data_IF_748762881621
#
_entry.id   IF_748762881621
#
_cell.length_a   1.000
_cell.length_b   1.000
_cell.length_c   1.000
_cell.angle_alpha   90.00
_cell.angle_beta   90.00
_cell.angle_gamma   90.00
#
_symmetry.space_group_name_H-M   'P 1'
#
loop_
_entity.id
_entity.type
_entity.pdbx_description
1 polymer ?
#
# COMPACT_ATOMS: atom_id res chain seq x y z
N UNK A 1 8.50 -27.79 -11.61
CA UNK A 1 8.36 -26.22 -11.55
C UNK A 1 9.24 -25.47 -12.89
N UNK A 2 8.62 -24.94 -13.82
CA UNK A 2 8.91 -24.85 -15.03
C UNK A 2 10.15 -23.61 -14.67
N UNK A 3 11.12 -23.19 -15.52
CA UNK A 3 12.52 -22.87 -15.35
C UNK A 3 12.58 -21.37 -14.93
N UNK A 4 11.32 -20.57 -15.15
CA UNK A 4 11.27 -19.55 -15.02
C UNK A 4 11.02 -18.90 -13.66
N UNK A 5 9.91 -20.30 -13.04
CA UNK A 5 9.63 -19.99 -11.83
C UNK A 5 10.93 -20.73 -11.16
N UNK A 6 11.72 -21.26 -11.21
CA UNK A 6 12.51 -21.80 -10.38
C UNK A 6 13.31 -20.56 -10.27
N UNK A 7 13.78 -20.17 -11.40
CA UNK A 7 14.89 -18.97 -11.54
C UNK A 7 14.20 -17.43 -10.40
N UNK A 8 12.55 -17.18 -10.65
CA UNK A 8 12.19 -16.37 -9.64
C UNK A 8 12.19 -17.08 -8.17
N UNK A 9 11.77 -18.09 -7.60
CA UNK A 9 12.26 -18.49 -6.87
C UNK A 9 13.72 -18.51 -5.67
N UNK A 10 14.50 -18.53 -6.91
CA UNK A 10 15.86 -18.31 -6.22
C UNK A 10 16.57 -17.18 -6.12
N UNK A 11 15.61 -15.98 -6.56
CA UNK A 11 15.87 -14.97 -6.97
C UNK A 11 15.54 -13.96 -5.26
N UNK A 12 14.99 -14.78 -4.50
CA UNK A 12 13.91 -14.59 -3.17
C UNK A 12 12.60 -14.21 -3.57
N UNK A 13 11.91 -15.14 -4.53
CA UNK A 13 10.32 -15.33 -4.54
C UNK A 13 10.05 -16.38 -3.43
N UNK A 14 8.79 -16.27 -3.75
CA UNK A 14 8.09 -17.24 -2.11
C UNK A 14 6.55 -18.14 -3.16
N UNK A 15 6.96 -19.46 -3.26
CA UNK A 15 6.01 -20.31 -3.83
C UNK A 15 5.35 -20.81 -2.89
N UNK A 16 3.96 -20.55 -2.83
CA UNK A 16 3.34 -21.70 -2.28
C UNK A 16 2.56 -22.52 -3.34
N UNK A 17 2.23 -23.80 -2.66
CA UNK A 17 2.22 -24.78 -3.54
C UNK A 17 0.25 -25.76 -2.65
N UNK A 18 -0.62 -26.39 -3.03
CA UNK A 18 -1.21 -27.06 -2.75
C UNK A 18 -0.30 -28.44 -2.37
N UNK A 19 -0.99 -28.97 -1.53
CA UNK A 19 -1.30 -30.16 -1.11
C UNK A 19 -1.07 -31.70 -2.28
N UNK A 20 -1.66 -31.57 -3.32
CA UNK A 20 -1.69 -31.94 -4.42
C UNK A 20 -0.50 -32.16 -5.61
N UNK A 21 0.48 -30.67 -4.83
CA UNK A 21 1.28 -30.84 -6.18
C UNK A 21 2.43 -31.39 -6.47
N UNK A 22 3.41 -31.74 -7.33
CA UNK A 22 3.95 -32.36 -7.74
C UNK A 22 5.18 -31.73 -7.61
N UNK A 23 5.78 -31.87 -6.51
CA UNK A 23 7.23 -30.55 -6.02
C UNK A 23 7.64 -31.84 -5.06
N UNK A 24 8.93 -32.08 -5.82
CA UNK A 24 10.23 -32.55 -4.75
C UNK A 24 10.68 -32.04 -3.52
N UNK A 25 10.34 -31.80 -2.49
CA UNK A 25 11.56 -31.35 -1.79
C UNK A 25 12.58 -31.61 -1.23
N UNK A 26 13.70 -31.25 -0.79
CA UNK A 26 14.62 -31.92 -0.68
C UNK A 26 14.02 -32.50 1.11
N UNK A 27 15.39 -33.10 1.78
CA UNK A 27 15.14 -33.78 2.42
C UNK A 27 14.41 -33.30 3.95
N UNK A 28 15.03 -32.01 4.31
CA UNK A 28 14.96 -31.28 5.21
C UNK A 28 13.75 -30.01 4.94
N UNK A 29 12.85 -30.86 5.37
CA UNK A 29 11.40 -29.57 5.41
C UNK A 29 11.37 -28.75 6.58
N UNK A 30 10.59 -27.35 6.67
CA UNK A 30 10.70 -27.10 8.21
C UNK A 30 9.23 -26.67 7.97
N UNK A 31 8.67 -26.83 9.19
CA UNK A 31 7.08 -25.85 9.73
C UNK A 31 7.03 -24.96 10.05
N UNK A 32 6.64 -24.40 8.72
CA UNK A 32 6.46 -22.59 8.63
C UNK A 32 4.97 -22.37 9.40
N UNK A 33 3.46 -23.21 9.78
CA UNK A 33 2.37 -23.10 9.91
C UNK A 33 2.11 -23.98 10.52
N UNK A 34 1.69 -24.10 11.70
CA UNK A 34 0.66 -25.26 12.66
C UNK A 34 -0.90 -24.69 12.75
N UNK A 35 -2.00 -26.03 12.94
CA UNK A 35 -3.33 -25.19 13.01
C UNK A 35 -3.11 -25.69 15.02
N UNK A 36 -4.41 -25.39 15.41
CA UNK A 36 -4.62 -25.29 16.35
C UNK A 36 -4.55 -26.03 17.46
N UNK A 37 -4.50 -27.63 16.74
CA UNK A 37 -4.13 -28.74 17.52
C UNK A 37 -2.14 -28.54 17.48
N UNK A 38 -1.70 -28.24 16.85
CA UNK A 38 -0.01 -27.98 16.51
C UNK A 38 0.35 -29.26 15.65
N UNK A 39 -0.71 -29.69 15.11
CA UNK A 39 -0.45 -30.24 13.18
C UNK A 39 -0.05 -29.37 12.10
N UNK A 40 1.41 -29.65 11.46
CA UNK A 40 1.79 -29.19 10.43
C UNK A 40 0.63 -29.08 9.07
N UNK A 41 0.41 -27.34 9.23
CA UNK A 41 -0.44 -27.05 8.21
C UNK A 41 0.28 -26.53 6.80
N UNK A 42 1.36 -25.66 6.74
CA UNK A 42 2.49 -25.56 6.08
C UNK A 42 3.81 -26.29 6.25
N UNK A 43 4.41 -26.46 5.45
CA UNK A 43 5.43 -27.15 5.28
C UNK A 43 6.41 -26.71 4.12
N UNK A 44 7.85 -26.60 4.31
CA UNK A 44 8.58 -25.94 2.89
C UNK A 44 10.04 -26.21 3.35
N UNK A 45 10.66 -25.64 2.17
CA UNK A 45 12.31 -25.38 2.56
C UNK A 45 12.61 -24.13 1.87
N UNK A 46 13.86 -23.77 1.93
CA UNK A 46 14.73 -22.60 1.54
C UNK A 46 15.03 -23.20 0.12
N UNK A 47 15.17 -22.17 -1.15
CA UNK A 47 15.37 -22.60 -2.03
C UNK A 47 16.28 -21.69 -2.98
N UNK A 48 17.15 -21.60 -2.97
CA UNK A 48 18.17 -19.93 -2.86
C UNK A 48 17.85 -18.97 -1.67
N UNK A 49 17.74 -17.81 -2.79
CA UNK A 49 17.41 -16.68 -1.14
C UNK A 49 15.74 -17.00 -1.36
N UNK A 50 15.01 -17.35 -2.15
CA UNK A 50 13.59 -17.62 -1.87
C UNK A 50 13.65 -19.05 -0.83
N UNK A 51 12.10 -19.52 -1.08
CA UNK A 51 11.19 -20.51 -0.50
C UNK A 51 10.25 -21.21 -1.19
N UNK A 52 9.81 -22.06 -1.11
CA UNK A 52 8.84 -23.42 -1.83
C UNK A 52 8.05 -24.02 -0.51
N UNK A 53 6.75 -23.29 0.05
CA UNK A 53 5.70 -23.67 0.50
C UNK A 53 4.58 -24.42 -0.24
N UNK A 54 4.63 -25.17 1.21
CA UNK A 54 3.23 -26.29 0.68
C UNK A 54 2.39 -26.72 2.36
N UNK A 55 1.12 -26.44 1.36
CA UNK A 55 -0.18 -27.34 2.32
C UNK A 55 -0.19 -28.74 2.53
N UNK A 56 -0.21 -28.73 3.62
CA UNK A 56 0.01 -30.63 3.80
C UNK A 56 -1.35 -31.16 4.05
N UNK A 57 -2.68 -30.22 3.88
CA UNK A 57 -3.87 -30.95 3.19
C UNK A 57 -4.85 -29.71 2.24
N UNK A 58 -5.10 -30.87 1.15
CA UNK A 58 -6.07 -29.50 0.51
C UNK A 58 -6.44 -28.53 0.38
N UNK A 59 -6.35 -27.63 -0.31
CA UNK A 59 -6.71 -26.53 -0.08
C UNK A 59 -8.11 -25.64 -0.15
N UNK A 60 -9.19 -26.63 0.54
CA UNK A 60 -10.64 -26.33 0.63
C UNK A 60 -11.38 -26.21 2.37
N UNK A 61 -12.09 -25.73 2.13
CA UNK A 61 -13.30 -25.53 4.08
C UNK A 61 -13.10 -26.70 4.33
N UNK A 62 -13.38 -27.60 3.59
CA UNK A 62 -13.89 -28.98 4.65
C UNK A 62 -12.56 -30.27 5.04
N UNK A 63 -11.64 -29.56 4.54
CA UNK A 63 -10.22 -30.17 5.24
C UNK A 63 -9.42 -29.09 5.58
N UNK A 64 -9.79 -27.98 5.64
CA UNK A 64 -8.88 -26.58 6.60
C UNK A 64 -10.45 -25.60 6.35
N UNK A 65 -10.73 -26.06 7.91
CA UNK A 65 -11.82 -25.10 8.58
C UNK A 65 -11.13 -23.25 8.64
N UNK A 66 -9.50 -24.18 8.83
CA UNK A 66 -9.22 -22.24 9.69
C UNK A 66 -9.29 -21.29 8.21
N UNK A 67 -9.57 -21.93 6.85
CA UNK A 67 -10.20 -20.81 5.64
C UNK A 67 -10.90 -20.41 6.00
N UNK A 68 -12.02 -20.38 6.88
CA UNK A 68 -12.98 -19.54 7.64
C UNK A 68 -12.75 -18.65 8.61
N UNK A 69 -11.73 -18.98 9.06
CA UNK A 69 -11.42 -17.93 10.32
C UNK A 69 -10.58 -16.33 9.56
N UNK A 70 -11.63 -15.17 10.65
CA UNK A 70 -11.44 -14.06 10.39
C UNK A 70 -9.86 -13.99 9.65
N UNK A 71 -8.86 -14.70 11.08
CA UNK A 71 -7.61 -14.19 11.12
C UNK A 71 -6.75 -14.70 9.79
N UNK A 72 -7.46 -15.82 9.14
CA UNK A 72 -6.70 -16.70 8.20
C UNK A 72 -6.05 -15.66 6.96
N UNK A 73 -6.56 -14.54 6.39
CA UNK A 73 -5.68 -13.49 5.49
C UNK A 73 -4.64 -13.00 5.64
N UNK A 74 -4.66 -12.50 7.16
CA UNK A 74 -3.20 -11.92 7.89
C UNK A 74 -2.80 -13.19 8.21
N UNK A 75 -2.63 -14.07 8.59
CA UNK A 75 -1.40 -15.21 8.75
C UNK A 75 -1.02 -15.43 7.59
N UNK A 76 -1.87 -15.93 6.35
CA UNK A 76 -1.37 -16.71 5.33
C UNK A 76 -0.38 -15.24 4.18
N UNK A 77 -1.20 -13.71 4.19
CA UNK A 77 -0.09 -12.70 4.45
C UNK A 77 1.31 -12.58 4.65
N UNK A 78 1.39 -13.01 6.56
CA UNK A 78 2.44 -12.96 6.85
C UNK A 78 3.45 -14.05 6.68
N UNK A 79 2.55 -15.27 6.26
CA UNK A 79 3.30 -16.43 5.85
C UNK A 79 3.98 -16.00 4.31
N UNK A 80 3.44 -15.22 3.40
CA UNK A 80 3.76 -15.18 1.78
C UNK A 80 4.47 -13.78 2.27
N UNK A 81 4.59 -13.06 3.36
CA UNK A 81 5.61 -11.84 3.15
C UNK A 81 7.38 -12.43 3.64
N UNK A 82 8.16 -12.21 2.39
CA UNK A 82 9.48 -12.03 2.68
C UNK A 82 9.51 -11.41 3.98
N UNK A 83 10.50 -11.96 5.00
CA UNK A 83 10.76 -11.71 5.95
C UNK A 83 11.71 -10.00 5.77
N UNK A 84 10.74 -8.93 5.89
CA UNK A 84 11.53 -7.47 6.02
C UNK A 84 12.69 -7.73 6.27
N UNK A 85 14.17 -7.12 5.88
CA UNK A 85 15.35 -7.25 6.01
C UNK A 85 15.40 -6.47 7.23
N UNK A 86 16.00 -6.68 8.13
CA UNK A 86 15.91 -6.07 9.70
C UNK A 86 16.09 -4.85 9.27
N UNK A 87 15.84 -3.85 10.22
CA UNK A 87 15.96 -2.33 9.53
C UNK A 87 17.60 -2.25 9.67
N UNK A 88 18.05 -2.05 9.01
CA UNK A 88 19.47 -1.53 8.60
C UNK A 88 19.49 0.10 8.94
N UNK A 89 20.21 0.51 10.08
CA UNK A 89 20.57 1.99 9.99
C UNK A 89 20.38 2.43 8.99
N UNK A 90 19.92 3.46 8.27
CA UNK A 90 20.23 4.35 7.28
C UNK A 90 20.79 5.63 7.97
N UNK A 91 22.17 6.02 6.80
CA UNK A 91 22.77 7.22 7.85
C UNK A 91 21.67 8.09 6.96
N UNK A 92 21.40 9.14 8.20
CA UNK A 92 20.30 10.37 7.39
C UNK A 92 20.94 10.97 5.94
N UNK A 93 22.48 10.61 5.77
CA UNK A 93 23.08 11.96 4.57
C UNK A 93 22.55 10.99 3.30
N UNK A 94 22.16 9.77 3.44
CA UNK A 94 22.00 8.68 2.34
C UNK A 94 20.46 9.72 1.58
N UNK A 95 19.25 10.09 2.84
CA UNK A 95 18.41 10.31 2.25
C UNK A 95 18.18 12.09 2.84
N UNK A 96 19.12 12.32 2.56
CA UNK A 96 19.08 13.86 2.28
C UNK A 96 18.00 14.45 1.23
N UNK A 97 17.17 14.83 1.61
CA UNK A 97 16.26 15.56 0.58
C UNK A 97 16.89 16.22 -0.59
N UNK A 98 16.86 15.42 -1.59
CA UNK A 98 17.84 16.37 -2.72
C UNK A 98 17.17 18.01 -2.76
N UNK A 99 17.80 19.15 -2.48
CA UNK A 99 17.22 20.18 -2.11
C UNK A 99 18.58 20.77 -3.80
N UNK A 100 17.06 20.96 -4.71
CA UNK A 100 17.21 21.41 -6.30
C UNK A 100 17.02 20.87 -6.67
N UNK A 101 15.55 20.16 -6.43
CA UNK A 101 14.64 20.10 -7.40
C UNK A 101 14.02 21.47 -8.25
N UNK A 102 13.23 21.45 -9.58
CA UNK A 102 13.08 22.18 -10.29
C UNK A 102 11.88 23.25 -9.17
N UNK A 103 12.04 24.20 -8.85
CA UNK A 103 11.23 24.88 -7.86
C UNK A 103 10.24 24.98 -8.90
N UNK A 104 8.85 24.46 -8.47
CA UNK A 104 7.19 24.67 -9.09
C UNK A 104 7.36 26.41 -9.23
N UNK A 105 7.28 26.51 -10.22
CA UNK A 105 6.84 28.05 -11.10
C UNK A 105 5.34 27.58 -10.79
N UNK A 106 4.99 28.31 -9.54
CA UNK A 106 3.34 28.46 -9.59
C UNK A 106 3.19 29.85 -10.22
N UNK A 107 2.58 30.23 -11.26
CA UNK A 107 2.27 31.38 -11.61
C UNK A 107 1.94 31.80 -10.58
N UNK A 108 2.27 33.24 -10.30
CA UNK A 108 1.31 34.09 -9.05
C UNK A 108 -0.50 34.48 -9.71
N UNK A 109 -1.08 33.94 -9.20
CA UNK A 109 -2.54 33.72 -9.42
C UNK A 109 -2.68 35.55 -8.57
N UNK A 110 -2.25 36.16 -9.48
CA UNK A 110 -2.75 37.65 -9.18
C UNK A 110 -4.38 38.04 -9.14
N UNK A 111 -4.90 37.99 -7.61
CA UNK A 111 -6.38 38.24 -7.35
C UNK A 111 -6.27 39.81 -6.93
N UNK A 112 -5.61 40.54 -7.02
CA UNK A 112 -5.73 41.59 -6.14
C UNK A 112 -6.43 42.47 -7.68
N UNK A 113 -6.67 42.88 -9.27
CA UNK A 113 -7.41 43.20 -9.81
C UNK A 113 -8.59 42.73 -10.00
N UNK A 114 -8.86 41.53 -9.55
CA UNK A 114 -10.20 40.87 -9.21
C UNK A 114 -11.01 41.71 -7.88
N UNK A 115 -10.42 41.25 -7.07
CA UNK A 115 -10.69 42.12 -5.60
C UNK A 115 -10.78 43.75 -5.85
N UNK A 116 -10.01 44.49 -6.19
CA UNK A 116 -9.97 45.87 -6.58
C UNK A 116 -11.36 45.99 -7.69
N UNK A 117 -11.77 45.18 -8.05
CA UNK A 117 -12.78 45.20 -9.30
C UNK A 117 -14.27 44.95 -8.71
N UNK A 118 -14.07 43.97 -7.54
CA UNK A 118 -15.50 43.61 -6.77
C UNK A 118 -15.19 44.90 -5.58
N UNK A 119 -14.42 45.78 -5.05
CA UNK A 119 -14.49 46.71 -4.20
C UNK A 119 -15.11 47.99 -5.08
N UNK A 120 -14.90 48.26 -5.77
CA UNK A 120 -14.91 49.24 -6.83
C UNK A 120 -16.94 49.36 -7.23
N UNK A 121 -17.15 47.82 -7.69
CA UNK A 121 -18.50 47.46 -7.70
C UNK A 121 -19.31 47.99 -6.71
N UNK A 122 -18.79 47.07 -5.70
CA UNK A 122 -19.75 47.61 -4.15
C UNK A 122 -19.78 49.21 -4.06
N UNK A 123 -18.84 49.52 -4.39
CA UNK A 123 -18.85 51.21 -4.02
C UNK A 123 -19.79 51.93 -4.70
N UNK A 124 -19.73 51.65 -6.29
CA UNK A 124 -20.37 52.35 -6.49
C UNK A 124 -22.29 51.43 -6.32
N UNK A 125 -22.81 50.50 -6.01
CA UNK A 125 -23.97 50.06 -5.73
C UNK A 125 -24.19 50.89 -4.74
N UNK A 126 -23.61 50.91 -3.36
CA UNK A 126 -23.75 51.72 -2.22
C UNK A 126 -23.96 53.31 -2.66
N UNK A 127 -22.80 53.80 -3.40
CA UNK A 127 -23.37 55.14 -4.01
C UNK A 127 -24.26 55.58 -4.70
N UNK A 128 -25.08 54.25 -5.43
CA UNK A 128 -26.49 54.47 -5.99
C UNK A 128 -27.32 54.19 -5.23
N UNK A 129 -27.74 53.40 -3.93
CA UNK A 129 -28.30 53.61 -3.36
C UNK A 129 -28.51 54.46 -2.30
N UNK A 130 -27.18 55.05 -1.94
CA UNK A 130 -27.50 56.44 -1.40
C UNK A 130 -28.28 57.45 -1.47
N UNK A 131 -27.87 57.60 -2.80
CA UNK A 131 -28.47 58.57 -4.22
C UNK A 131 -30.23 58.25 -4.13
N UNK A 132 -30.04 57.01 -4.39
CA UNK A 132 -32.15 57.22 -4.35
C UNK A 132 -32.65 56.91 -3.17
N UNK A 133 -32.23 56.98 -1.96
CA UNK A 133 -32.66 57.04 -0.92
C UNK A 133 -33.14 58.40 -0.40
N UNK A 134 -31.66 59.22 -0.72
CA UNK A 134 -31.79 60.62 -0.63
C UNK A 134 -32.93 61.19 -1.95
N UNK A 135 -33.50 60.83 -2.92
CA UNK A 135 -34.39 61.24 -3.72
C UNK A 135 -35.75 61.14 -3.09
N UNK A 136 -36.49 60.49 -2.43
CA UNK A 136 -37.63 59.61 -1.78
C UNK A 136 -38.13 60.20 -0.76
N UNK A 137 -37.23 61.46 -0.08
CA UNK A 137 -37.60 62.30 1.12
C UNK A 137 -37.53 63.58 0.67
N UNK A 138 -38.94 63.82 -0.47
CA UNK A 138 -39.13 65.02 -0.20
C UNK A 138 -40.54 65.23 0.13
N UNK A 139 -40.85 65.97 1.33
CA UNK A 139 -41.90 66.62 1.67
C UNK A 139 -43.14 67.07 0.71
#
# INVERSE_FOLDING_TARGET
LPAAITDWINAGGIALLDAQAEFKFPATTTVYWRDAVGAPLVEGAAFGEGRVLRFTRPFNAATMPQLLEPDFPRELRDLLQARAPAPSRVMANDYAPITGGATYAQPPRDLQPWLALLIALLLVIERWLATRRSRGVAP
#
